data_IF_115924167731
#
_entry.id   IF_115924167731
#
_cell.length_a   1.000
_cell.length_b   1.000
_cell.length_c   1.000
_cell.angle_alpha   90.00
_cell.angle_beta   90.00
_cell.angle_gamma   90.00
#
_symmetry.space_group_name_H-M   'P 1'
#
loop_
_entity.id
_entity.type
_entity.pdbx_description
1 polymer ?
#
# COMPACT_ATOMS: atom_id res chain seq x y z
N UNK A 1 10.54 -25.29 -2.57
CA UNK A 1 11.47 -24.81 -1.31
C UNK A 1 10.77 -23.42 -0.88
N UNK A 2 9.96 -23.27 -0.04
CA UNK A 2 9.11 -22.21 0.62
C UNK A 2 9.76 -20.72 0.26
N UNK A 3 8.66 -20.12 -0.25
CA UNK A 3 8.94 -18.43 -0.22
C UNK A 3 9.09 -17.61 0.55
N UNK A 4 8.57 -18.15 2.31
CA UNK A 4 8.85 -17.93 3.32
C UNK A 4 10.68 -18.04 4.00
N UNK A 5 10.91 -19.02 3.53
CA UNK A 5 12.15 -19.43 3.87
C UNK A 5 13.15 -18.89 3.16
N UNK A 6 12.92 -18.15 1.61
CA UNK A 6 14.15 -17.33 0.68
C UNK A 6 13.86 -16.08 1.31
N UNK A 7 13.12 -15.31 1.84
CA UNK A 7 12.86 -13.98 2.42
C UNK A 7 13.47 -14.02 3.47
N UNK A 8 13.72 -14.81 4.39
CA UNK A 8 14.46 -15.17 5.63
C UNK A 8 15.47 -15.03 5.58
N UNK A 9 16.29 -15.56 4.86
CA UNK A 9 17.56 -15.87 4.41
C UNK A 9 18.15 -14.10 3.31
N UNK A 10 17.45 -13.39 2.96
CA UNK A 10 17.81 -12.39 2.58
C UNK A 10 17.98 -11.14 3.55
N UNK A 11 16.77 -11.19 4.42
CA UNK A 11 16.39 -10.26 5.74
C UNK A 11 17.88 -10.36 6.74
N UNK A 12 18.88 -11.35 6.78
CA UNK A 12 20.12 -11.44 7.51
C UNK A 12 21.02 -10.90 7.12
N UNK A 13 20.63 -10.23 5.54
CA UNK A 13 22.29 -9.31 5.24
C UNK A 13 21.66 -7.40 5.56
N UNK A 14 20.80 -7.40 5.46
CA UNK A 14 19.49 -5.94 6.22
C UNK A 14 20.27 -5.21 7.42
N UNK A 15 20.61 -4.78 7.04
CA UNK A 15 21.03 -3.21 8.01
C UNK A 15 19.60 -2.63 9.15
N UNK A 16 18.94 -2.38 8.15
CA UNK A 16 17.23 -1.77 8.95
C UNK A 16 16.61 -2.80 7.88
N UNK A 17 14.93 -2.70 8.31
CA UNK A 17 13.94 -2.37 7.61
C UNK A 17 12.63 -1.78 8.08
N UNK A 18 11.64 -1.49 6.91
CA UNK A 18 10.36 -1.05 7.50
C UNK A 18 9.43 -1.88 7.46
N UNK A 19 8.61 -2.24 8.76
CA UNK A 19 7.35 -3.02 8.70
C UNK A 19 6.58 -1.79 8.56
N UNK A 20 5.25 -1.93 7.47
CA UNK A 20 4.04 -1.65 7.31
C UNK A 20 3.11 -1.94 7.70
N UNK A 21 1.89 -1.42 8.18
CA UNK A 21 0.98 -1.81 9.31
C UNK A 21 -0.07 -1.36 7.79
N UNK A 22 -0.62 -2.28 7.67
CA UNK A 22 -1.74 -2.32 5.94
C UNK A 22 -2.77 -2.26 7.20
N UNK A 23 -3.30 -2.51 8.27
CA UNK A 23 -4.37 -2.83 9.33
C UNK A 23 -4.32 -0.71 9.45
N UNK A 24 -3.82 -0.13 9.81
CA UNK A 24 -3.39 1.06 10.53
C UNK A 24 -3.99 1.60 8.94
N UNK A 25 -3.30 1.32 7.35
CA UNK A 25 -3.83 1.98 6.44
C UNK A 25 -5.26 1.63 5.83
N UNK A 26 -5.72 0.71 6.11
CA UNK A 26 -7.10 0.66 6.25
C UNK A 26 -7.93 1.04 6.63
N UNK A 27 -7.63 1.83 8.15
CA UNK A 27 -8.51 2.44 9.61
C UNK A 27 -8.39 3.92 8.67
N UNK A 28 -7.13 4.63 8.20
CA UNK A 28 -7.20 5.86 7.44
C UNK A 28 -8.16 5.75 6.44
N UNK A 29 -7.98 5.09 5.42
CA UNK A 29 -8.74 4.84 4.53
C UNK A 29 -10.71 5.27 4.75
N UNK A 30 -10.61 4.13 5.83
CA UNK A 30 -12.06 4.38 6.37
C UNK A 30 -12.43 5.51 7.10
N UNK A 31 -11.87 5.94 7.69
CA UNK A 31 -12.15 6.99 8.15
C UNK A 31 -12.24 8.41 7.51
N UNK A 32 -11.56 8.64 6.29
CA UNK A 32 -11.65 9.65 5.40
C UNK A 32 -12.68 9.48 4.97
N UNK A 33 -13.40 7.87 3.95
CA UNK A 33 -14.68 8.15 3.69
C UNK A 33 -15.75 8.48 4.96
N UNK A 34 -15.19 7.87 5.87
CA UNK A 34 -16.57 8.48 7.00
C UNK A 34 -16.92 10.20 6.74
N UNK A 35 -15.52 10.26 6.96
CA UNK A 35 -15.46 12.36 6.75
C UNK A 35 -15.94 12.88 5.57
N UNK A 36 -15.89 12.63 4.57
CA UNK A 36 -16.41 13.02 3.51
C UNK A 36 -17.42 11.80 2.64
N UNK A 37 -18.63 12.10 3.14
CA UNK A 37 -19.49 11.19 2.67
C UNK A 37 -19.86 11.61 1.37
N UNK A 38 -20.36 10.65 0.34
CA UNK A 38 -20.84 10.84 -0.79
C UNK A 38 -19.20 11.15 -1.70
N UNK A 39 -18.21 11.72 -1.43
CA UNK A 39 -16.91 11.66 -2.33
C UNK A 39 -16.45 10.55 -2.83
N UNK A 40 -15.76 10.14 -3.33
CA UNK A 40 -15.04 9.11 -4.62
C UNK A 40 -13.76 9.69 -3.80
N UNK A 41 -13.01 8.36 -3.32
CA UNK A 41 -11.63 8.09 -2.55
C UNK A 41 -10.64 8.11 -3.46
N UNK A 42 -9.79 8.69 -3.72
CA UNK A 42 -8.11 8.38 -4.65
C UNK A 42 -7.05 8.43 -3.53
N UNK A 43 -7.10 7.04 -3.59
CA UNK A 43 -5.57 6.75 -2.63
C UNK A 43 -4.36 6.68 -3.84
N UNK A 44 -3.85 7.55 -3.10
CA UNK A 44 -2.36 7.90 -3.62
C UNK A 44 -1.31 6.92 -3.84
N UNK A 45 -1.06 6.32 -4.30
CA UNK A 45 0.36 5.28 -4.18
C UNK A 45 1.39 5.51 -5.07
N UNK A 46 2.07 6.84 -5.04
CA UNK A 46 2.91 7.20 -6.09
C UNK A 46 4.14 6.73 -5.00
N UNK A 47 5.23 6.89 -5.92
CA UNK A 47 6.53 6.28 -5.83
C UNK A 47 6.99 5.14 -4.60
N UNK A 48 6.28 4.06 -5.23
CA UNK A 48 5.91 2.74 -4.01
C UNK A 48 5.15 3.13 -2.71
N UNK A 49 3.87 3.11 -2.80
CA UNK A 49 3.01 4.18 -1.95
C UNK A 49 4.26 4.96 -1.14
N UNK A 50 5.12 5.83 -1.49
CA UNK A 50 6.02 7.02 -0.51
C UNK A 50 7.34 5.86 0.05
N UNK A 51 7.41 4.96 -0.64
CA UNK A 51 8.01 3.69 0.05
C UNK A 51 7.42 3.05 0.86
N UNK A 52 6.36 2.84 0.96
CA UNK A 52 5.66 1.43 1.76
C UNK A 52 5.57 -0.01 1.00
N UNK A 53 5.99 0.36 -0.41
CA UNK A 53 5.11 -0.57 -1.46
C UNK A 53 3.85 -0.62 -1.97
N UNK A 54 3.77 -0.19 -3.24
CA UNK A 54 2.30 0.51 -3.91
C UNK A 54 1.11 -0.83 -3.92
N UNK A 55 1.63 -2.17 -4.22
CA UNK A 55 0.71 -3.32 -4.53
C UNK A 55 0.26 -3.49 -3.27
N UNK A 56 0.98 -3.91 -2.24
CA UNK A 56 0.10 -4.25 -0.89
C UNK A 56 -0.63 -3.12 -0.76
N UNK A 57 -0.20 -1.74 -0.47
CA UNK A 57 -1.16 -0.78 0.03
C UNK A 57 -1.72 -0.47 -0.95
N UNK A 58 -1.98 0.03 -2.39
CA UNK A 58 -3.17 -0.10 -3.26
C UNK A 58 -3.84 -1.39 -2.89
N UNK A 59 -3.69 -2.56 -2.80
CA UNK A 59 -4.54 -3.45 -2.45
C UNK A 59 -5.64 -3.32 -1.00
N UNK A 60 -4.70 -2.67 0.07
CA UNK A 60 -5.63 -2.91 1.09
C UNK A 60 -6.56 -1.68 1.24
N UNK A 61 -6.42 -0.39 0.25
CA UNK A 61 -6.69 0.96 0.02
C UNK A 61 -8.07 0.58 -0.37
N UNK A 62 -8.17 -0.19 -1.49
CA UNK A 62 -9.12 -0.97 -2.08
C UNK A 62 -9.69 -1.57 -1.46
N UNK A 63 -9.50 -2.52 -0.88
CA UNK A 63 -10.32 -3.39 -0.05
C UNK A 63 -11.15 -2.39 1.70
N UNK A 64 -10.55 -1.51 2.20
CA UNK A 64 -10.88 -0.42 2.74
C UNK A 64 -11.71 0.73 2.15
N UNK A 65 -12.47 0.76 0.98
CA UNK A 65 -13.01 1.01 -0.04
C UNK A 65 -12.62 2.52 -0.58
N UNK A 66 -10.72 2.53 -0.98
CA UNK A 66 -10.94 3.21 -2.16
C UNK A 66 -11.47 2.99 -3.18
N UNK A 67 -11.92 4.00 -4.10
CA UNK A 67 -12.58 3.80 -5.91
C UNK A 67 -11.63 4.09 -6.64
N UNK A 68 -10.64 5.04 -6.29
CA UNK A 68 -9.93 5.06 -7.46
C UNK A 68 -8.57 4.93 -6.74
N UNK A 69 -7.43 5.03 -7.61
CA UNK A 69 -5.73 4.85 -6.97
C UNK A 69 -5.19 6.09 -7.82
N UNK A 70 -4.05 6.78 -7.70
CA UNK A 70 -3.14 7.99 -8.01
C UNK A 70 -1.41 7.39 -8.09
N UNK A 71 -0.92 7.80 -9.39
CA UNK A 71 0.46 7.35 -9.24
C UNK A 71 1.15 8.39 -9.97
N UNK A 72 2.46 8.35 -9.84
CA UNK A 72 2.97 9.96 -11.11
C UNK A 72 3.05 9.24 -12.17
N UNK A 73 3.05 8.12 -12.61
CA UNK A 73 3.76 7.54 -13.35
C UNK A 73 2.82 6.76 -14.34
N UNK A 74 2.86 6.54 -15.71
CA UNK A 74 2.12 4.95 -16.18
C UNK A 74 2.83 3.92 -15.69
N UNK A 75 3.94 3.31 -15.37
CA UNK A 75 4.86 2.78 -15.36
C UNK A 75 4.34 2.04 -13.95
N UNK A 76 4.16 3.30 -12.86
CA UNK A 76 3.64 2.32 -11.71
C UNK A 76 2.22 2.27 -12.03
N UNK A 77 1.35 2.72 -12.88
CA UNK A 77 -0.52 2.47 -13.33
C UNK A 77 -0.38 1.10 -13.82
N UNK A 78 0.85 0.38 -14.71
CA UNK A 78 0.95 -0.71 -15.33
C UNK A 78 1.94 -1.81 -14.72
N UNK A 79 2.22 -1.58 -13.75
CA UNK A 79 2.84 -2.45 -12.16
C UNK A 79 2.07 -3.93 -12.13
#
# INVERSE_FOLDING_TARGET
MSETTARRDADAVLRARAEIDLAALRANVRALRERAPGAALMAVVKADAYGHGAIPCARAAVAAGATWLGTATPQEALA
#
